data_IF_266218316611
#
_entry.id   IF_266218316611
#
_cell.length_a   1.000
_cell.length_b   1.000
_cell.length_c   1.000
_cell.angle_alpha   90.00
_cell.angle_beta   90.00
_cell.angle_gamma   90.00
#
_symmetry.space_group_name_H-M   'P 1'
#
loop_
_entity.id
_entity.type
_entity.pdbx_description
1 polymer ?
#
# COMPACT_ATOMS: atom_id res chain seq x y z
N UNK A 1 13.71 -40.33 -5.98
CA UNK A 1 14.09 -39.42 -6.56
C UNK A 1 13.16 -38.56 -5.55
N UNK A 2 14.09 -37.74 -4.67
CA UNK A 2 12.97 -36.51 -4.48
C UNK A 2 13.36 -34.96 -4.58
N UNK A 3 11.73 -34.80 -5.66
CA UNK A 3 11.42 -33.78 -5.92
C UNK A 3 11.29 -32.40 -5.20
N UNK A 4 12.86 -31.61 -5.33
CA UNK A 4 12.23 -30.43 -4.81
C UNK A 4 11.83 -29.16 -5.73
N UNK A 5 10.95 -28.65 -4.68
CA UNK A 5 10.09 -28.11 -5.27
C UNK A 5 10.37 -26.41 -4.91
N UNK A 6 10.46 -25.77 -5.67
CA UNK A 6 11.40 -23.97 -5.67
C UNK A 6 9.46 -23.12 -6.22
N UNK A 7 9.42 -22.46 -5.24
CA UNK A 7 8.37 -20.91 -4.63
C UNK A 7 9.41 -19.81 -5.89
N UNK A 8 8.42 -19.33 -6.79
CA UNK A 8 9.58 -18.43 -7.56
C UNK A 8 7.62 -17.24 -8.05
N UNK A 9 8.18 -16.07 -7.86
CA UNK A 9 7.57 -14.86 -8.07
C UNK A 9 7.52 -14.58 -9.76
N UNK A 10 6.63 -14.56 -10.92
CA UNK A 10 6.54 -13.93 -11.80
C UNK A 10 6.95 -12.99 -11.78
N UNK A 11 7.83 -12.44 -12.79
CA UNK A 11 7.94 -10.56 -12.99
C UNK A 11 7.00 -9.86 -13.58
N UNK A 12 6.10 -10.63 -14.85
CA UNK A 12 5.34 -10.26 -15.80
C UNK A 12 4.03 -10.48 -15.01
N UNK A 13 3.76 -11.69 -14.21
CA UNK A 13 1.94 -11.30 -13.74
C UNK A 13 1.91 -11.39 -12.51
N UNK A 14 3.34 -11.19 -11.62
CA UNK A 14 3.21 -11.07 -10.27
C UNK A 14 2.86 -11.89 -8.89
N UNK A 15 2.25 -13.16 -9.91
CA UNK A 15 1.92 -14.50 -9.16
C UNK A 15 2.77 -15.16 -8.90
N UNK A 16 2.85 -16.02 -7.48
CA UNK A 16 3.97 -16.61 -7.14
C UNK A 16 3.25 -18.74 -7.47
N UNK A 17 4.28 -19.44 -7.98
CA UNK A 17 4.09 -20.84 -7.92
C UNK A 17 4.88 -21.36 -7.34
N UNK A 18 4.69 -22.95 -7.44
CA UNK A 18 5.63 -23.61 -6.94
C UNK A 18 5.97 -24.88 -8.67
N UNK A 19 7.64 -24.77 -8.94
CA UNK A 19 7.88 -25.12 -9.76
C UNK A 19 8.97 -26.56 -9.41
N UNK A 20 8.53 -27.55 -9.76
CA UNK A 20 9.15 -28.76 -9.76
C UNK A 20 10.95 -28.39 -10.02
N UNK A 21 11.59 -29.06 -9.96
CA UNK A 21 13.19 -28.88 -10.42
C UNK A 21 13.23 -29.45 -11.73
N UNK A 22 12.21 -30.53 -12.36
CA UNK A 22 12.20 -30.67 -13.62
C UNK A 22 11.22 -29.95 -14.87
N UNK A 23 10.99 -29.17 -13.98
CA UNK A 23 10.46 -27.86 -14.83
C UNK A 23 11.14 -26.80 -15.05
N UNK A 24 12.48 -26.55 -14.91
CA UNK A 24 13.83 -25.35 -14.47
C UNK A 24 14.65 -25.80 -15.54
N UNK A 25 14.49 -25.16 -16.62
CA UNK A 25 15.35 -25.27 -17.70
C UNK A 25 17.01 -25.55 -17.42
N UNK A 26 17.76 -26.39 -17.76
CA UNK A 26 19.35 -26.04 -18.07
C UNK A 26 19.80 -24.79 -17.79
N UNK A 27 19.50 -23.73 -18.21
CA UNK A 27 19.62 -22.24 -18.16
C UNK A 27 19.20 -21.73 -16.60
N UNK A 28 18.35 -22.59 -15.62
CA UNK A 28 17.97 -21.89 -14.42
C UNK A 28 16.41 -21.24 -14.54
N UNK A 29 16.06 -21.38 -15.69
CA UNK A 29 14.66 -20.31 -16.28
C UNK A 29 13.45 -21.23 -16.53
N UNK A 30 12.45 -20.18 -15.86
CA UNK A 30 10.90 -21.19 -15.90
C UNK A 30 9.71 -20.66 -17.03
N UNK A 31 9.57 -21.48 -17.06
CA UNK A 31 7.64 -20.61 -18.07
C UNK A 31 7.02 -20.25 -17.24
N UNK A 32 6.50 -19.20 -17.10
CA UNK A 32 5.36 -19.21 -16.09
C UNK A 32 3.81 -19.78 -16.59
N UNK A 33 3.06 -20.40 -16.06
CA UNK A 33 2.03 -21.34 -15.84
C UNK A 33 1.03 -20.38 -16.48
N UNK A 34 1.27 -18.84 -16.26
CA UNK A 34 -0.20 -18.19 -16.14
C UNK A 34 0.42 -16.90 -17.80
N UNK A 35 1.66 -16.00 -17.80
CA UNK A 35 1.77 -15.14 -19.01
C UNK A 35 2.43 -15.69 -19.52
N UNK A 36 3.10 -17.39 -19.49
CA UNK A 36 3.94 -17.52 -20.55
C UNK A 36 5.40 -17.16 -20.32
N UNK A 37 5.73 -16.04 -20.25
CA UNK A 37 6.92 -15.41 -20.02
C UNK A 37 8.06 -16.48 -19.38
N UNK A 38 8.75 -16.71 -19.81
CA UNK A 38 10.33 -17.36 -19.60
C UNK A 38 10.77 -15.92 -18.51
N UNK A 39 11.67 -16.50 -17.15
CA UNK A 39 12.05 -15.96 -16.19
C UNK A 39 13.45 -16.96 -15.81
N UNK A 40 14.73 -15.97 -15.33
CA UNK A 40 15.41 -16.40 -14.52
C UNK A 40 15.34 -17.39 -12.97
N UNK A 41 14.93 -18.06 -12.57
CA UNK A 41 15.33 -18.74 -11.03
C UNK A 41 16.55 -18.06 -10.39
N UNK A 42 16.82 -16.96 -10.12
CA UNK A 42 17.83 -16.24 -9.15
C UNK A 42 17.98 -17.16 -8.23
N UNK A 43 18.55 -18.10 -8.43
CA UNK A 43 18.74 -19.08 -7.07
C UNK A 43 20.43 -19.06 -7.07
N UNK A 44 20.71 -17.84 -6.68
CA UNK A 44 22.12 -16.71 -6.70
C UNK A 44 22.26 -16.03 -5.54
N UNK A 45 22.98 -16.42 -4.65
CA UNK A 45 23.63 -15.50 -3.94
C UNK A 45 22.64 -14.49 -3.32
N UNK A 46 21.76 -14.75 -2.71
CA UNK A 46 21.16 -13.56 -2.04
C UNK A 46 19.87 -14.10 -1.05
N UNK A 47 20.45 -15.00 0.28
CA UNK A 47 20.06 -15.37 1.40
C UNK A 47 18.19 -15.93 1.73
N UNK A 48 18.01 -17.04 1.15
CA UNK A 48 16.86 -17.73 1.99
C UNK A 48 17.66 -18.86 2.63
N UNK A 49 17.75 -19.01 3.56
CA UNK A 49 18.45 -20.36 3.91
C UNK A 49 17.60 -21.30 3.55
N UNK A 50 18.02 -22.04 3.01
CA UNK A 50 17.89 -23.96 3.23
C UNK A 50 17.48 -24.17 4.45
N UNK A 51 16.47 -24.49 4.80
CA UNK A 51 16.13 -24.90 6.47
C UNK A 51 16.44 -26.36 6.36
N UNK A 52 17.33 -26.88 7.27
CA UNK A 52 17.84 -28.41 7.53
C UNK A 52 16.72 -28.84 7.76
N UNK A 53 15.86 -29.64 7.33
CA UNK A 53 14.87 -30.86 8.38
C UNK A 53 15.72 -31.79 9.39
N UNK A 54 15.68 -30.96 10.62
CA UNK A 54 15.88 -32.29 11.54
C UNK A 54 14.67 -33.02 11.94
N UNK A 55 15.23 -34.40 11.81
CA UNK A 55 14.28 -35.45 12.28
C UNK A 55 13.88 -35.84 13.80
N UNK A 56 13.77 -35.00 14.24
CA UNK A 56 13.14 -35.40 16.07
C UNK A 56 12.53 -33.72 16.71
N UNK A 57 11.51 -34.15 16.34
CA UNK A 57 10.50 -33.69 17.51
C UNK A 57 8.92 -34.22 17.52
N UNK A 58 8.16 -34.86 18.12
CA UNK A 58 6.46 -34.90 17.83
C UNK A 58 5.89 -33.68 17.88
N UNK A 59 4.97 -34.26 16.52
CA UNK A 59 4.32 -32.90 16.30
C UNK A 59 3.02 -33.66 17.33
N UNK A 60 3.10 -32.48 18.52
CA UNK A 60 2.09 -32.29 19.29
C UNK A 60 1.39 -30.78 18.48
N UNK A 61 0.09 -31.53 18.02
CA UNK A 61 -0.66 -30.09 16.92
C UNK A 61 -0.85 -29.50 17.74
N UNK A 62 -0.62 -28.35 18.06
CA UNK A 62 -0.90 -27.44 18.86
C UNK A 62 -1.33 -26.31 17.43
N UNK A 63 -3.13 -26.84 17.09
CA UNK A 63 -4.26 -26.26 16.47
C UNK A 63 -4.97 -24.94 17.03
N UNK A 64 -3.74 -24.05 17.58
CA UNK A 64 -4.44 -22.48 16.66
C UNK A 64 -3.96 -22.06 15.22
N UNK A 65 -5.14 -22.91 14.51
CA UNK A 65 -4.67 -22.36 13.16
C UNK A 65 -6.58 -21.75 13.32
N UNK A 66 -6.68 -20.52 13.61
CA UNK A 66 -7.86 -19.73 12.80
C UNK A 66 -7.77 -19.53 11.50
N UNK A 67 -7.16 -20.83 10.50
CA UNK A 67 -6.84 -20.18 9.23
C UNK A 67 -8.47 -20.32 8.71
N UNK A 68 -9.03 -19.65 7.82
CA UNK A 68 -9.96 -20.26 7.13
C UNK A 68 -9.61 -20.72 6.08
N UNK A 69 -9.95 -22.45 6.07
CA UNK A 69 -9.57 -23.48 5.36
C UNK A 69 -10.89 -22.85 4.05
N UNK A 70 -10.35 -22.78 2.70
CA UNK A 70 -11.95 -22.38 1.60
C UNK A 70 -11.54 -24.09 1.06
N UNK A 71 -12.66 -24.44 0.90
CA UNK A 71 -12.90 -25.61 0.35
C UNK A 71 -12.80 -25.50 -1.31
N UNK A 72 -11.89 -26.09 -2.30
CA UNK A 72 -12.26 -25.64 -3.43
C UNK A 72 -11.95 -27.51 -4.06
N UNK A 73 -12.50 -27.10 -5.72
CA UNK A 73 -12.03 -28.61 -6.40
C UNK A 73 -10.92 -27.78 -7.67
N UNK A 74 -9.93 -28.67 -7.61
CA UNK A 74 -9.67 -28.56 -8.79
C UNK A 74 -10.13 -29.38 -10.21
N UNK A 75 -9.92 -28.85 -11.56
CA UNK A 75 -10.85 -29.42 -12.64
C UNK A 75 -9.65 -29.02 -13.51
N UNK A 76 -9.64 -30.11 -14.26
CA UNK A 76 -8.98 -30.07 -15.31
C UNK A 76 -9.97 -29.56 -16.49
N UNK A 77 -9.55 -29.08 -17.63
CA UNK A 77 -10.01 -28.48 -18.35
C UNK A 77 -9.92 -29.23 -19.82
N UNK A 78 -10.81 -30.51 -20.41
CA UNK A 78 -10.99 -30.88 -21.49
C UNK A 78 -10.86 -30.59 -22.84
N UNK A 79 -10.83 -28.98 -22.96
CA UNK A 79 -10.97 -27.97 -23.77
C UNK A 79 -9.54 -27.81 -24.43
N UNK A 80 -8.64 -27.68 -23.49
CA UNK A 80 -7.23 -27.07 -23.54
C UNK A 80 -6.72 -27.18 -22.51
N UNK A 81 -6.63 -28.41 -21.48
CA UNK A 81 -5.60 -29.25 -20.58
C UNK A 81 -5.19 -28.45 -19.90
N UNK A 82 -6.28 -26.99 -19.68
CA UNK A 82 -5.59 -26.46 -17.89
C UNK A 82 -6.25 -26.71 -16.82
N UNK A 83 -5.11 -26.83 -15.84
CA UNK A 83 -5.77 -27.05 -14.52
C UNK A 83 -5.91 -25.70 -13.34
N UNK A 84 -7.11 -25.73 -13.03
CA UNK A 84 -8.09 -24.74 -12.16
C UNK A 84 -8.76 -25.45 -11.02
N UNK A 85 -8.57 -24.23 -10.02
CA UNK A 85 -9.07 -24.36 -8.89
C UNK A 85 -10.40 -23.73 -8.11
N UNK A 86 -11.20 -24.40 -8.67
CA UNK A 86 -12.90 -23.25 -8.47
C UNK A 86 -13.42 -23.78 -6.71
N UNK A 87 -14.25 -22.56 -6.45
CA UNK A 87 -14.96 -22.81 -5.28
C UNK A 87 -16.47 -22.93 -5.62
N UNK A 88 -17.24 -23.15 -4.46
CA UNK A 88 -18.83 -23.24 -4.51
C UNK A 88 -19.47 -22.13 -5.21
N UNK A 89 -19.06 -20.94 -4.98
CA UNK A 89 -19.14 -19.23 -6.01
C UNK A 89 -18.69 -19.75 -7.40
N UNK A 90 -17.80 -20.11 -8.10
CA UNK A 90 -17.73 -20.06 -9.15
C UNK A 90 -18.72 -21.16 -9.93
N UNK A 91 -19.24 -21.84 -9.32
CA UNK A 91 -20.78 -23.00 -9.77
C UNK A 91 -21.71 -22.09 -10.41
N UNK A 92 -21.90 -21.82 -12.02
CA UNK A 92 -22.75 -22.11 -12.63
C UNK A 92 -23.85 -22.57 -12.36
N UNK A 93 -25.56 -21.87 -12.25
CA UNK A 93 -26.88 -22.65 -11.84
C UNK A 93 -26.82 -23.51 -12.49
N UNK A 94 -26.16 -24.03 -14.09
CA UNK A 94 -26.27 -25.49 -14.05
C UNK A 94 -25.27 -26.64 -13.90
N UNK A 95 -24.35 -25.91 -12.86
CA UNK A 95 -23.83 -26.65 -12.05
C UNK A 95 -22.01 -27.42 -12.56
N UNK A 96 -22.26 -26.40 -13.85
CA UNK A 96 -20.99 -26.22 -14.35
C UNK A 96 -19.88 -25.08 -13.87
N UNK A 97 -18.69 -24.51 -14.60
CA UNK A 97 -17.68 -23.84 -14.28
C UNK A 97 -17.17 -23.50 -15.64
N UNK A 98 -16.95 -22.27 -15.65
CA UNK A 98 -16.30 -21.42 -16.75
C UNK A 98 -15.07 -21.62 -16.66
N UNK A 99 -14.17 -22.11 -17.77
CA UNK A 99 -12.96 -22.40 -18.00
C UNK A 99 -12.26 -21.03 -17.82
N UNK A 100 -11.09 -20.67 -17.24
CA UNK A 100 -10.86 -19.20 -16.78
C UNK A 100 -9.65 -18.68 -17.83
N UNK A 101 -9.16 -20.11 -19.06
CA UNK A 101 -8.35 -19.80 -19.62
C UNK A 101 -9.01 -19.80 -21.14
N UNK A 102 -10.42 -20.73 -21.19
CA UNK A 102 -10.51 -20.81 -22.92
C UNK A 102 -12.45 -20.04 -22.60
N UNK A 103 -12.74 -20.33 -21.82
CA UNK A 103 -13.80 -19.90 -21.81
C UNK A 103 -15.07 -20.65 -21.79
N UNK A 104 -15.13 -22.12 -21.86
CA UNK A 104 -16.10 -22.75 -22.03
C UNK A 104 -16.60 -23.43 -20.94
N UNK A 105 -17.82 -24.02 -20.74
CA UNK A 105 -18.35 -24.36 -19.72
C UNK A 105 -18.02 -25.84 -19.61
N UNK A 106 -17.54 -26.21 -18.09
CA UNK A 106 -16.54 -27.69 -18.20
C UNK A 106 -17.89 -27.80 -16.65
N UNK A 107 -18.05 -29.29 -16.72
CA UNK A 107 -18.51 -29.58 -15.05
C UNK A 107 -17.68 -29.51 -14.37
N UNK A 108 -18.42 -29.45 -13.22
CA UNK A 108 -17.50 -29.22 -11.68
C UNK A 108 -17.74 -30.84 -11.33
N UNK A 109 -16.67 -30.87 -12.14
CA UNK A 109 -16.38 -32.65 -11.21
C UNK A 109 -14.71 -32.80 -11.51
N UNK A 110 -13.62 -32.94 -10.35
CA UNK A 110 -12.75 -33.13 -10.21
C UNK A 110 -12.03 -33.27 -8.73
N UNK A 111 -10.43 -33.28 -8.40
CA UNK A 111 -10.35 -33.64 -6.96
C UNK A 111 -10.79 -32.44 -5.92
N UNK A 112 -10.88 -32.85 -4.59
CA UNK A 112 -11.04 -31.93 -3.58
C UNK A 112 -10.41 -31.40 -2.63
N UNK A 113 -9.63 -30.32 -2.93
CA UNK A 113 -8.14 -29.40 -1.82
C UNK A 113 -8.97 -28.70 -1.10
N UNK A 114 -8.45 -28.61 -0.11
CA UNK A 114 -8.24 -27.31 1.37
C UNK A 114 -7.40 -26.38 0.82
N UNK A 115 -7.71 -25.20 0.07
CA UNK A 115 -7.00 -24.13 0.22
C UNK A 115 -6.45 -23.68 1.50
N UNK A 116 -5.64 -23.85 2.15
CA UNK A 116 -4.72 -23.28 3.25
C UNK A 116 -4.91 -22.00 2.75
N UNK A 117 -5.28 -20.84 3.08
CA UNK A 117 -5.06 -19.47 2.91
C UNK A 117 -3.79 -19.17 4.27
N UNK A 118 -2.71 -19.00 3.98
CA UNK A 118 -1.42 -18.73 5.08
C UNK A 118 -2.11 -16.85 4.94
N UNK A 119 -2.01 -16.66 5.83
CA UNK A 119 -2.23 -14.98 5.57
C UNK A 119 -0.59 -14.66 5.09
N UNK A 120 -0.99 -14.31 4.31
CA UNK A 120 0.10 -13.70 3.57
C UNK A 120 1.28 -12.86 4.09
N UNK A 121 2.24 -13.01 3.90
CA UNK A 121 3.01 -11.61 4.97
C UNK A 121 2.62 -10.60 4.55
N UNK A 122 1.69 -10.47 5.62
CA UNK A 122 1.17 -9.02 6.16
C UNK A 122 2.06 -7.80 5.20
N UNK A 123 1.31 -7.41 3.86
CA UNK A 123 1.68 -6.26 3.11
C UNK A 123 2.25 -5.63 4.02
N UNK A 124 2.98 -5.07 4.30
CA UNK A 124 3.93 -4.26 5.51
C UNK A 124 2.92 -2.91 5.09
N UNK A 125 1.85 -2.69 6.17
CA UNK A 125 1.01 -1.56 6.20
C UNK A 125 2.47 -0.57 6.89
N UNK A 126 3.00 -0.27 6.14
CA UNK A 126 4.18 1.02 6.82
C UNK A 126 3.29 1.79 6.60
N UNK A 127 2.49 2.06 8.04
CA UNK A 127 1.72 2.97 8.95
C UNK A 127 3.03 4.27 8.82
N UNK A 128 2.98 4.91 7.78
CA UNK A 128 3.16 6.08 7.73
C UNK A 128 3.37 7.12 9.22
N UNK A 129 3.24 6.67 9.92
CA UNK A 129 2.99 7.32 11.55
C UNK A 129 3.72 8.90 10.97
N UNK A 130 5.26 8.63 10.72
CA UNK A 130 5.81 9.96 9.98
C UNK A 130 5.25 11.57 9.18
N UNK A 131 4.43 10.75 8.29
CA UNK A 131 3.46 11.68 7.32
C UNK A 131 2.58 12.08 7.80
N UNK A 132 1.76 11.17 8.69
CA UNK A 132 0.18 11.80 9.78
C UNK A 132 0.83 12.60 10.27
N UNK A 133 2.23 12.55 11.59
CA UNK A 133 2.38 13.66 12.61
C UNK A 133 3.01 14.53 11.40
N UNK A 134 3.49 14.87 10.18
CA UNK A 134 3.96 16.15 9.41
C UNK A 134 2.59 16.78 9.17
N UNK A 135 1.54 15.96 8.81
CA UNK A 135 0.21 16.18 7.86
C UNK A 135 -0.58 17.01 9.65
N UNK A 136 -0.48 16.70 10.24
CA UNK A 136 -0.91 16.91 11.63
C UNK A 136 -0.37 18.33 12.21
N UNK A 137 1.16 18.58 12.03
CA UNK A 137 1.80 19.37 12.21
C UNK A 137 1.56 21.11 11.04
N UNK A 138 1.29 20.26 10.27
CA UNK A 138 1.00 21.78 8.69
C UNK A 138 -0.51 22.00 9.19
N UNK A 139 -1.23 21.48 9.20
CA UNK A 139 -2.47 22.03 9.36
C UNK A 139 -2.26 22.70 10.76
N UNK A 140 -1.95 22.43 11.87
CA UNK A 140 -1.98 22.86 13.02
C UNK A 140 -1.32 24.24 13.01
N UNK A 141 0.00 23.96 12.77
CA UNK A 141 0.45 25.58 12.80
C UNK A 141 0.92 26.18 11.71
N UNK A 142 1.04 25.75 10.27
CA UNK A 142 0.80 26.71 9.74
C UNK A 142 -0.34 27.71 9.29
N UNK A 143 -1.55 27.85 9.41
CA UNK A 143 -2.37 29.06 9.79
C UNK A 143 -2.08 29.85 10.95
N UNK A 144 -1.94 28.89 11.75
CA UNK A 144 -0.92 30.13 13.02
C UNK A 144 0.20 31.13 12.44
N UNK A 145 1.30 30.30 11.87
CA UNK A 145 1.89 31.67 11.80
C UNK A 145 1.77 32.56 10.29
N UNK A 146 0.54 32.16 9.58
CA UNK A 146 -0.01 33.15 8.31
C UNK A 146 -0.60 34.22 9.21
N UNK A 147 -1.67 33.86 10.55
CA UNK A 147 -2.86 34.10 11.16
C UNK A 147 -1.98 35.68 11.69
N UNK A 148 -1.17 34.92 12.68
CA UNK A 148 -0.41 36.21 13.54
C UNK A 148 0.29 37.20 13.16
N UNK A 149 0.70 37.40 12.22
CA UNK A 149 1.42 38.31 11.39
C UNK A 149 0.55 39.42 11.09
N UNK A 150 -0.76 38.91 10.29
CA UNK A 150 -2.00 39.57 9.96
C UNK A 150 -2.83 39.99 10.99
N UNK A 151 -2.61 39.54 12.13
CA UNK A 151 -3.44 39.53 13.37
C UNK A 151 -2.73 40.94 13.84
N UNK A 152 -1.51 41.09 13.64
CA UNK A 152 -0.36 42.21 14.45
C UNK A 152 -0.60 43.31 13.46
N UNK A 153 -0.37 43.04 12.04
CA UNK A 153 -0.71 44.40 11.17
C UNK A 153 -2.22 44.67 11.44
N UNK A 154 -3.06 44.14 11.33
CA UNK A 154 -4.16 44.53 11.87
C UNK A 154 -4.34 45.43 13.04
N UNK A 155 -3.86 45.12 14.05
CA UNK A 155 -3.74 45.77 15.10
C UNK A 155 -2.85 47.16 15.26
N UNK A 156 -1.88 46.66 14.68
CA UNK A 156 -0.71 48.04 14.62
C UNK A 156 -1.29 49.57 13.89
N UNK A 157 -2.41 48.65 12.72
CA UNK A 157 -2.98 49.72 12.01
C UNK A 157 -4.53 50.22 12.78
N UNK A 158 -5.07 49.60 13.44
CA UNK A 158 -5.83 50.54 14.78
C UNK A 158 -5.07 51.24 15.53
N UNK A 159 -4.18 50.44 15.99
CA UNK A 159 -3.54 51.52 17.04
C UNK A 159 -2.53 52.97 16.80
N UNK A 160 -2.90 53.01 15.46
CA UNK A 160 -2.38 54.22 14.71
C UNK A 160 -3.55 55.52 14.72
N UNK A 161 -4.52 54.95 14.45
CA UNK A 161 -5.98 55.44 14.51
C UNK A 161 -6.30 56.46 15.76
N UNK A 162 -6.17 55.92 16.44
CA UNK A 162 -6.16 56.57 17.51
C UNK A 162 -5.73 57.32 18.70
N UNK A 163 -4.38 57.57 17.67
CA UNK A 163 -3.44 58.88 17.99
C UNK A 163 -4.52 60.23 17.96
N UNK A 164 -4.86 60.89 19.06
CA UNK A 164 -5.40 62.24 18.86
C UNK A 164 -4.03 62.77 18.40
N UNK A 165 -4.62 63.64 17.69
CA UNK A 165 -3.14 64.84 17.12
C UNK A 165 -2.81 65.40 18.65
N UNK A 166 -1.79 65.65 18.97
CA UNK A 166 -0.98 66.23 20.00
C UNK A 166 -1.77 67.77 19.88
N UNK A 167 -2.58 68.23 21.08
CA UNK A 167 -3.47 69.78 21.08
C UNK A 167 -1.95 70.69 20.91
N UNK A 168 -1.56 71.06 20.17
CA UNK A 168 -0.98 72.39 19.73
C UNK A 168 -1.88 73.26 20.01
N UNK A 169 -1.60 73.73 21.51
CA UNK A 169 -2.51 75.59 22.06
C UNK A 169 -1.41 76.26 21.31
N UNK A 170 -2.22 76.36 20.10
CA UNK A 170 -1.85 77.29 19.12
C UNK A 170 -1.97 78.59 19.70
N UNK A 171 -1.46 79.54 20.55
CA UNK A 171 -1.37 80.47 20.44
C UNK A 171 -1.89 81.73 19.45
N UNK A 172 -2.62 82.09 19.19
CA UNK A 172 -3.14 83.09 18.14
C UNK A 172 -2.54 84.49 19.16
N UNK A 173 -1.18 84.69 18.17
CA UNK A 173 -0.95 85.96 18.82
C UNK A 173 -1.46 86.89 17.96
N UNK A 174 -2.27 88.26 18.84
CA UNK A 174 -3.03 89.33 17.76
C UNK A 174 -1.91 90.03 16.74
N UNK A 175 -2.21 90.11 15.85
CA UNK A 175 -1.36 91.19 14.92
C UNK A 175 -1.25 92.43 15.27
N UNK A 176 -0.98 92.77 16.31
CA UNK A 176 -1.13 94.11 16.36
C UNK A 176 -0.02 94.79 17.49
N UNK A 177 1.28 94.59 16.79
CA UNK A 177 2.42 94.76 17.86
C UNK A 177 3.71 95.26 16.89
N UNK A 178 4.03 95.07 15.34
CA UNK A 178 4.67 95.65 14.85
C UNK A 178 4.03 96.90 13.86
N UNK A 179 4.31 98.03 15.11
CA UNK A 179 4.49 99.14 14.43
C UNK A 179 6.18 99.20 14.31
N UNK A 180 6.48 100.19 13.46
CA UNK A 180 8.00 101.17 12.99
C UNK A 180 8.30 101.68 14.53
N UNK A 181 9.65 101.32 14.91
CA UNK A 181 9.89 102.11 16.01
C UNK A 181 10.34 103.84 15.35
N UNK A 182 10.21 104.75 16.04
CA UNK A 182 10.87 105.97 15.64
C UNK A 182 12.18 106.50 16.14
N UNK A 183 12.88 106.94 14.84
CA UNK A 183 14.27 107.52 14.95
C UNK A 183 14.49 108.24 16.45
#
# INVERSE_FOLDING_TARGET
MSSTNHRLKCPGCGATYLYSSDKIDQSNSVECQNCVMRFSTQIGAGGLAAVPMDDTDAIKPSIHFLSETVEGVRIECPNCGSNYIYTDEHKLQDGRVKCQNCGSAINYVGEDVFLVMEPGPAAAQTENWGLCVIIILIVLFVPLIIAIPLILCIAAWKGIQSREPPDLDTKVVKRDAQGPGPW
#
